data_IF_877284192038
#
_entry.id   IF_877284192038
#
_cell.length_a   1.000
_cell.length_b   1.000
_cell.length_c   1.000
_cell.angle_alpha   90.00
_cell.angle_beta   90.00
_cell.angle_gamma   90.00
#
_symmetry.space_group_name_H-M   'P 1'
#
loop_
_entity.id
_entity.type
_entity.pdbx_description
1 polymer ?
#
# COMPACT_ATOMS: atom_id res chain seq x y z
N UNK A 1 -0.59 14.58 34.60
CA UNK A 1 0.51 15.37 33.81
C UNK A 1 0.20 16.49 33.56
N UNK A 2 1.16 17.43 34.23
CA UNK A 2 1.24 18.97 34.18
C UNK A 2 1.87 19.01 32.71
N UNK A 3 0.78 19.67 31.70
CA UNK A 3 1.25 20.74 30.42
C UNK A 3 2.14 21.51 30.53
N UNK A 4 3.38 21.29 30.53
CA UNK A 4 4.34 22.19 30.71
C UNK A 4 4.08 23.65 29.08
N UNK A 5 3.43 24.62 29.08
CA UNK A 5 3.37 25.84 28.21
C UNK A 5 4.77 26.31 28.09
N UNK A 6 5.30 26.98 27.19
CA UNK A 6 7.06 27.32 26.86
C UNK A 6 6.44 27.98 26.03
N UNK A 7 5.86 29.61 26.77
CA UNK A 7 6.04 30.65 25.84
C UNK A 7 6.63 31.30 25.47
N UNK A 8 7.41 31.61 23.68
CA UNK A 8 7.89 32.32 23.26
C UNK A 8 9.53 32.32 23.41
N UNK A 9 9.66 30.61 23.21
CA UNK A 9 11.05 30.14 23.21
C UNK A 9 11.27 29.76 21.80
N UNK A 10 12.22 29.05 21.17
CA UNK A 10 12.49 28.43 20.09
C UNK A 10 12.38 27.04 20.18
N UNK A 11 11.28 26.13 19.62
CA UNK A 11 11.40 25.20 19.30
C UNK A 11 11.92 24.46 18.00
N UNK A 12 12.15 23.45 18.34
CA UNK A 12 12.80 21.98 17.36
C UNK A 12 11.40 21.37 17.03
N UNK A 13 10.93 20.86 16.19
CA UNK A 13 10.30 19.99 16.32
C UNK A 13 10.65 18.73 15.36
N UNK A 14 11.33 17.57 15.74
CA UNK A 14 11.72 16.61 15.33
C UNK A 14 10.66 15.53 15.00
N UNK A 15 9.86 15.31 14.15
CA UNK A 15 8.66 14.50 13.78
C UNK A 15 9.38 13.18 13.34
N UNK A 16 10.61 12.59 12.67
CA UNK A 16 11.55 11.36 12.45
C UNK A 16 11.41 10.65 14.33
N UNK A 17 12.42 11.55 15.33
CA UNK A 17 12.68 10.77 16.59
C UNK A 17 10.92 10.78 17.46
N UNK A 18 10.14 11.75 16.81
CA UNK A 18 9.05 12.23 17.98
C UNK A 18 9.41 13.10 19.07
N UNK A 19 10.20 14.05 19.08
CA UNK A 19 11.03 14.65 20.37
C UNK A 19 10.55 16.36 19.39
N UNK A 20 10.52 17.32 20.58
CA UNK A 20 10.87 18.09 20.93
C UNK A 20 11.43 19.18 21.86
N UNK A 21 12.62 19.67 20.97
CA UNK A 21 13.46 20.12 22.32
C UNK A 21 13.21 21.69 22.26
N UNK A 22 13.27 21.89 23.34
CA UNK A 22 12.55 23.19 24.03
C UNK A 22 14.09 24.15 24.50
N UNK A 23 14.08 25.41 23.61
CA UNK A 23 15.01 26.17 23.71
C UNK A 23 16.42 25.51 23.33
N UNK A 24 16.76 25.38 22.23
CA UNK A 24 17.87 24.57 21.67
C UNK A 24 19.31 25.13 21.84
N UNK A 25 20.36 24.49 22.60
CA UNK A 25 22.00 24.91 22.30
C UNK A 25 21.95 25.54 20.94
N UNK A 26 22.84 26.86 20.65
CA UNK A 26 23.36 27.44 19.21
C UNK A 26 24.05 26.23 18.67
N UNK A 27 24.76 24.82 19.07
CA UNK A 27 25.38 23.97 18.35
C UNK A 27 23.76 23.34 17.67
N UNK A 28 23.11 22.77 18.76
CA UNK A 28 21.76 22.32 18.27
C UNK A 28 20.89 22.69 16.99
N UNK A 29 20.78 24.12 17.54
CA UNK A 29 19.71 24.56 16.47
C UNK A 29 20.69 25.04 15.22
N UNK A 30 21.83 25.48 14.66
CA UNK A 30 22.67 25.31 13.66
C UNK A 30 22.67 24.10 12.92
N UNK A 31 22.73 22.45 13.79
CA UNK A 31 22.42 21.42 12.97
C UNK A 31 21.23 21.24 12.80
N UNK A 32 20.09 21.25 13.61
CA UNK A 32 19.05 21.46 12.51
C UNK A 32 18.58 21.94 11.18
N UNK A 33 19.12 23.71 11.33
CA UNK A 33 19.23 24.71 10.83
C UNK A 33 20.24 23.81 9.05
N UNK A 34 20.92 23.07 9.02
CA UNK A 34 21.49 22.72 8.29
C UNK A 34 20.70 21.22 7.44
N UNK A 35 20.37 20.86 8.24
CA UNK A 35 19.50 19.71 8.21
C UNK A 35 17.88 20.20 7.75
N UNK A 36 17.53 21.17 7.81
CA UNK A 36 16.58 22.04 6.98
C UNK A 36 16.98 22.43 5.58
N UNK A 37 17.89 22.78 5.36
CA UNK A 37 18.41 23.09 4.42
C UNK A 37 18.59 22.06 3.12
N UNK A 38 19.26 20.96 3.74
CA UNK A 38 19.00 19.74 2.88
C UNK A 38 17.98 19.13 2.20
N UNK A 39 16.79 19.25 3.55
CA UNK A 39 15.97 18.93 3.09
C UNK A 39 14.83 19.75 2.08
N UNK A 40 15.08 20.85 2.35
CA UNK A 40 14.99 21.64 0.84
C UNK A 40 15.01 21.51 -0.18
N UNK A 41 16.31 21.74 -0.21
CA UNK A 41 17.24 21.31 -1.64
C UNK A 41 17.31 20.02 -1.92
N UNK A 42 16.19 18.78 -1.27
CA UNK A 42 15.98 17.48 -1.78
C UNK A 42 14.62 17.57 -2.22
N UNK A 43 13.69 18.82 -1.61
CA UNK A 43 12.36 18.87 -1.95
C UNK A 43 12.23 19.25 -3.24
N UNK A 44 12.84 19.96 -3.58
CA UNK A 44 12.98 20.58 -5.20
C UNK A 44 13.50 20.34 -5.91
N UNK A 45 14.45 18.69 -5.87
CA UNK A 45 14.85 17.98 -6.77
C UNK A 45 13.64 16.67 -6.82
N UNK A 46 13.29 16.78 -5.74
CA UNK A 46 11.59 15.82 -6.14
C UNK A 46 10.92 16.43 -6.49
N UNK A 47 10.34 17.75 -6.92
CA UNK A 47 9.37 17.90 -7.41
C UNK A 47 9.76 18.23 -8.38
N UNK A 48 11.19 18.38 -8.77
CA UNK A 48 10.82 18.44 -10.52
C UNK A 48 10.95 16.98 -11.06
N UNK A 49 10.84 15.94 -10.57
CA UNK A 49 10.39 15.27 -10.95
C UNK A 49 8.87 13.79 -11.26
N UNK A 50 8.39 15.29 -10.67
CA UNK A 50 6.61 14.70 -10.69
C UNK A 50 6.12 13.98 -11.76
N UNK A 51 6.63 14.24 -13.04
CA UNK A 51 6.02 14.11 -14.16
C UNK A 51 6.64 13.02 -14.98
N UNK A 52 7.86 12.77 -14.11
CA UNK A 52 8.46 12.00 -14.71
C UNK A 52 7.81 9.99 -14.39
N UNK A 53 8.54 9.33 -15.06
CA UNK A 53 8.28 8.03 -14.66
C UNK A 53 8.55 7.13 -13.80
N UNK A 54 8.64 6.46 -13.31
CA UNK A 54 9.82 5.51 -12.30
C UNK A 54 10.26 4.52 -12.98
N UNK A 55 11.69 4.65 -13.92
CA UNK A 55 12.27 4.28 -14.48
C UNK A 55 13.91 4.03 -14.08
N UNK A 56 14.21 2.89 -13.60
CA UNK A 56 15.74 2.62 -13.33
C UNK A 56 16.80 3.13 -14.56
N UNK A 57 17.91 3.33 -13.75
CA UNK A 57 19.06 3.55 -14.97
C UNK A 57 19.72 2.67 -16.24
N UNK A 58 19.14 1.10 -16.24
CA UNK A 58 18.94 0.26 -16.81
C UNK A 58 17.55 -0.01 -17.61
N UNK A 59 16.80 0.85 -17.65
CA UNK A 59 15.30 0.73 -18.12
C UNK A 59 14.32 -0.18 -17.98
N UNK A 60 14.46 -0.35 -16.44
CA UNK A 60 13.28 -1.12 -15.95
C UNK A 60 12.35 -0.06 -15.72
N UNK A 61 11.00 -0.31 -15.71
CA UNK A 61 9.62 0.71 -15.85
C UNK A 61 8.72 -0.03 -14.07
N UNK A 62 8.87 0.77 -12.97
CA UNK A 62 7.86 0.54 -12.08
C UNK A 62 6.76 1.44 -12.46
N UNK A 63 6.07 0.91 -11.70
CA UNK A 63 4.78 1.89 -11.64
C UNK A 63 4.38 2.43 -10.13
N UNK A 64 4.61 3.96 -9.85
CA UNK A 64 4.46 4.13 -8.77
C UNK A 64 3.15 5.02 -8.41
N UNK A 65 2.11 4.09 -7.37
CA UNK A 65 1.00 4.24 -7.16
C UNK A 65 0.48 4.76 -5.93
N UNK A 66 -0.51 5.11 -5.47
CA UNK A 66 -0.81 5.61 -4.11
C UNK A 66 -1.91 5.06 -3.68
N UNK A 67 -2.00 4.79 -2.19
CA UNK A 67 -3.14 4.52 -1.49
C UNK A 67 -3.84 5.66 -0.63
N UNK A 68 -5.12 5.56 -1.10
CA UNK A 68 -5.77 6.65 -0.37
C UNK A 68 -7.11 6.29 0.17
N UNK A 69 -7.66 7.14 0.86
CA UNK A 69 -9.16 6.91 1.43
C UNK A 69 -10.23 7.90 1.09
N UNK A 70 -10.96 8.87 1.79
CA UNK A 70 -11.53 9.87 1.56
C UNK A 70 -10.77 10.84 0.99
N UNK A 71 -9.35 11.20 1.11
CA UNK A 71 -8.74 12.53 1.33
C UNK A 71 -7.81 12.21 0.67
N UNK A 72 -7.10 13.43 0.10
CA UNK A 72 -5.68 13.17 -0.86
C UNK A 72 -5.44 12.88 -2.05
N UNK A 73 -6.60 12.76 -2.77
CA UNK A 73 -6.56 12.77 -4.05
C UNK A 73 -5.49 13.83 -5.23
N UNK A 74 -6.18 15.33 -4.79
CA UNK A 74 -5.65 16.22 -5.66
C UNK A 74 -3.95 16.39 -5.32
N UNK A 75 -3.19 16.18 -4.03
CA UNK A 75 -1.85 15.81 -3.53
C UNK A 75 -1.22 14.56 -3.87
N UNK A 76 -2.05 13.77 -4.34
CA UNK A 76 -1.41 12.49 -4.75
C UNK A 76 -1.39 12.33 -6.48
N UNK A 77 -2.18 13.45 -6.71
CA UNK A 77 -1.86 13.96 -8.12
C UNK A 77 -0.79 14.63 -8.82
N UNK A 78 -0.27 15.79 -7.47
CA UNK A 78 0.41 16.76 -7.52
C UNK A 78 1.83 16.42 -7.39
N UNK A 79 2.08 14.95 -6.52
CA UNK A 79 3.11 14.45 -6.75
C UNK A 79 3.55 13.04 -7.58
N UNK A 80 2.85 13.28 -8.94
CA UNK A 80 3.23 12.68 -9.92
C UNK A 80 2.39 11.30 -9.56
N UNK A 81 1.59 10.55 -8.96
CA UNK A 81 0.99 9.35 -9.33
C UNK A 81 0.70 8.98 -10.17
N UNK A 82 0.67 7.76 -10.49
CA UNK A 82 0.39 6.90 -11.57
C UNK A 82 -0.92 6.00 -11.57
N UNK A 83 -1.80 6.06 -10.42
CA UNK A 83 -2.83 5.14 -10.34
C UNK A 83 -2.84 5.02 -8.88
N UNK A 84 -3.93 4.82 -8.44
CA UNK A 84 -4.26 3.92 -7.16
C UNK A 84 -3.86 2.79 -7.31
N UNK A 85 -3.75 2.34 -6.09
CA UNK A 85 -3.22 0.96 -5.92
C UNK A 85 -3.96 0.44 -4.75
N UNK A 86 -4.93 1.06 -4.17
CA UNK A 86 -5.24 0.84 -2.77
C UNK A 86 -6.37 1.97 -2.76
N UNK A 87 -7.36 1.66 -2.84
CA UNK A 87 -8.57 2.81 -2.50
C UNK A 87 -9.34 2.01 -1.14
N UNK A 88 -8.90 2.39 -0.13
CA UNK A 88 -10.06 2.00 1.34
C UNK A 88 -11.00 1.99 1.26
N UNK A 89 -12.01 1.06 0.96
CA UNK A 89 -12.86 1.92 0.83
C UNK A 89 -13.95 1.24 2.08
N UNK A 90 -13.60 0.76 3.28
CA UNK A 90 -13.81 0.77 4.66
C UNK A 90 -13.72 2.33 5.16
N UNK A 91 -13.22 2.96 4.50
CA UNK A 91 -13.13 4.57 5.30
C UNK A 91 -14.80 4.84 5.71
N UNK A 92 -14.90 5.46 4.16
CA UNK A 92 -16.39 5.63 4.09
C UNK A 92 -17.36 5.03 4.86
N UNK A 93 -17.55 3.33 4.79
CA UNK A 93 -18.30 3.11 5.75
C UNK A 93 -18.45 3.36 7.50
N UNK A 94 -17.13 2.97 7.54
CA UNK A 94 -16.70 3.96 9.19
C UNK A 94 -17.08 5.27 9.51
N UNK A 95 -17.46 6.26 8.83
CA UNK A 95 -18.14 7.65 8.80
C UNK A 95 -19.42 7.45 8.79
N UNK A 96 -20.02 6.18 8.83
CA UNK A 96 -21.71 6.61 8.66
C UNK A 96 -22.44 5.65 9.96
N UNK A 97 -23.30 5.77 10.13
CA UNK A 97 -24.06 5.05 11.01
C UNK A 97 -25.03 3.71 10.74
N UNK A 98 -24.90 3.55 9.48
CA UNK A 98 -25.50 2.59 8.63
C UNK A 98 -24.56 2.52 7.20
N UNK A 99 -24.73 1.39 6.60
CA UNK A 99 -24.26 0.51 5.35
C UNK A 99 -24.64 1.67 4.43
N UNK A 100 -23.65 2.23 3.65
CA UNK A 100 -23.92 3.18 2.66
C UNK A 100 -24.61 2.73 1.33
N UNK A 101 -25.43 3.05 0.80
CA UNK A 101 -26.39 3.05 -0.19
C UNK A 101 -25.49 2.52 -1.56
N UNK A 102 -26.06 2.11 -2.81
CA UNK A 102 -25.52 1.74 -3.99
C UNK A 102 -24.99 3.26 -4.28
N UNK A 103 -25.99 4.24 -4.49
CA UNK A 103 -25.72 5.52 -4.90
C UNK A 103 -24.48 6.40 -4.05
N UNK A 104 -24.98 6.24 -2.76
CA UNK A 104 -23.80 6.68 -1.47
C UNK A 104 -22.36 6.38 -2.16
N UNK A 105 -22.38 5.04 -2.44
CA UNK A 105 -21.06 4.30 -2.58
C UNK A 105 -20.69 5.08 -3.97
N UNK A 106 -21.32 4.68 -5.00
CA UNK A 106 -21.08 5.26 -6.53
C UNK A 106 -20.49 6.53 -6.28
N UNK A 107 -21.22 8.16 -5.94
CA UNK A 107 -20.70 9.23 -5.89
C UNK A 107 -19.44 9.50 -5.49
N UNK A 108 -19.11 8.54 -4.13
CA UNK A 108 -17.66 8.79 -3.59
C UNK A 108 -16.33 7.85 -4.84
N UNK A 109 -17.14 6.89 -4.86
CA UNK A 109 -15.92 6.46 -5.83
C UNK A 109 -15.70 6.77 -7.06
N UNK A 110 -16.99 7.58 -8.16
CA UNK A 110 -16.76 8.33 -9.24
C UNK A 110 -15.95 9.42 -9.21
N UNK A 111 -16.02 10.43 -7.76
CA UNK A 111 -15.40 11.32 -7.70
C UNK A 111 -13.58 10.89 -7.65
N UNK A 112 -13.32 9.75 -7.27
CA UNK A 112 -12.08 9.49 -6.97
C UNK A 112 -11.55 8.65 -9.08
N UNK A 113 -12.27 7.96 -9.08
CA UNK A 113 -12.29 7.86 -10.32
C UNK A 113 -11.82 9.06 -11.58
N UNK A 114 -12.98 10.02 -11.41
CA UNK A 114 -13.08 11.20 -12.32
C UNK A 114 -11.44 11.79 -12.14
N UNK A 115 -11.45 11.81 -11.02
CA UNK A 115 -10.18 12.81 -10.78
C UNK A 115 -8.49 12.11 -11.24
N UNK A 116 -8.41 10.99 -11.46
CA UNK A 116 -7.39 9.96 -12.16
C UNK A 116 -7.39 9.49 -13.08
N UNK A 117 -8.53 9.91 -13.53
CA UNK A 117 -9.26 9.56 -15.59
C UNK A 117 -7.60 10.28 -16.35
N UNK A 118 -7.00 9.41 -17.27
CA UNK A 118 -7.72 8.22 -17.56
C UNK A 118 -6.58 6.77 -16.90
N UNK A 119 -5.99 6.82 -15.94
CA UNK A 119 -5.33 6.33 -15.04
C UNK A 119 -6.21 4.56 -14.14
N UNK A 120 -5.64 3.81 -13.91
CA UNK A 120 -6.11 2.75 -13.30
C UNK A 120 -6.07 3.09 -12.17
N UNK A 121 -7.44 2.73 -11.03
CA UNK A 121 -7.79 2.71 -9.93
C UNK A 121 -8.30 0.81 -9.54
N UNK A 122 -7.95 0.68 -8.72
CA UNK A 122 -7.64 -0.35 -7.74
C UNK A 122 -8.73 -0.17 -6.35
N UNK A 123 -9.63 -0.49 -6.29
CA UNK A 123 -11.00 -0.08 -5.47
C UNK A 123 -10.59 -1.85 -4.42
N UNK A 124 -10.24 -1.82 -3.37
CA UNK A 124 -10.28 -3.11 -2.31
C UNK A 124 -12.01 -3.00 -2.03
N UNK A 125 -12.90 -4.54 -2.45
CA UNK A 125 -14.03 -4.47 -1.73
C UNK A 125 -13.93 -4.54 -0.12
N UNK A 126 -15.15 -3.98 0.93
CA UNK A 126 -15.07 -4.13 1.91
C UNK A 126 -13.96 -5.18 2.82
N UNK A 127 -12.86 -4.56 3.53
CA UNK A 127 -12.62 -4.82 4.54
C UNK A 127 -12.75 -4.48 5.87
N UNK A 128 -13.58 -4.67 6.85
CA UNK A 128 -14.47 -4.69 8.13
C UNK A 128 -13.93 -5.95 8.91
N UNK A 129 -13.50 -5.87 10.15
CA UNK A 129 -13.24 -6.79 11.15
C UNK A 129 -12.31 -6.74 11.45
N UNK A 130 -11.36 -7.29 12.51
CA UNK A 130 -9.71 -6.74 12.82
C UNK A 130 -9.80 -5.59 14.15
N UNK A 131 -9.42 -4.35 13.57
CA UNK A 131 -9.32 -3.51 14.03
C UNK A 131 -10.16 -2.37 13.70
N UNK A 132 -10.90 -2.87 12.56
CA UNK A 132 -11.82 -1.97 11.48
C UNK A 132 -13.27 -2.35 11.91
N UNK A 133 -13.32 -1.39 13.00
CA UNK A 133 -14.71 -1.72 13.80
C UNK A 133 -15.94 -0.66 12.70
N UNK A 134 -17.09 -0.84 12.38
CA UNK A 134 -18.51 -0.53 11.96
C UNK A 134 -19.38 -0.53 13.54
N UNK A 135 -19.81 0.95 13.92
CA UNK A 135 -20.88 0.99 14.91
C UNK A 135 -22.12 0.66 14.86
N UNK A 136 -22.42 0.18 13.80
CA UNK A 136 -23.91 -0.29 13.23
C UNK A 136 -23.65 -1.55 12.92
N UNK A 137 -22.90 -2.51 13.35
CA UNK A 137 -22.07 -4.18 12.96
C UNK A 137 -21.18 -4.41 13.61
N UNK A 138 -20.90 -4.60 14.69
CA UNK A 138 -20.39 -4.76 15.86
C UNK A 138 -19.95 -6.16 15.60
N UNK A 139 -18.64 -6.69 15.22
CA UNK A 139 -18.62 -7.80 15.57
C UNK A 139 -17.21 -7.59 16.60
N UNK A 140 -17.91 -9.15 17.25
CA UNK A 140 -16.99 -8.94 19.06
C UNK A 140 -16.74 -10.68 19.08
N UNK A 141 -15.20 -10.32 18.69
CA UNK A 141 -14.11 -11.97 18.68
C UNK A 141 -13.15 -11.45 20.10
N UNK A 142 -12.73 -12.79 20.69
CA UNK A 142 -11.73 -13.09 21.33
C UNK A 142 -10.41 -12.28 20.44
N UNK A 143 -10.19 -13.34 19.11
CA UNK A 143 -9.07 -12.68 18.24
C UNK A 143 -9.80 -12.05 17.05
N UNK A 144 -10.02 -10.73 17.12
CA UNK A 144 -10.40 -10.07 15.94
C UNK A 144 -9.61 -10.37 14.69
N UNK A 145 -8.24 -10.13 14.83
CA UNK A 145 -7.66 -10.50 13.46
C UNK A 145 -7.51 -11.86 12.53
N UNK A 146 -7.94 -12.57 13.98
CA UNK A 146 -7.79 -14.39 13.09
C UNK A 146 -9.38 -14.86 12.50
N UNK A 147 -10.39 -13.69 12.69
CA UNK A 147 -11.80 -14.12 12.72
C UNK A 147 -12.61 -13.77 11.96
N UNK A 148 -13.68 -13.32 12.04
CA UNK A 148 -14.90 -12.78 10.73
C UNK A 148 -14.60 -11.25 10.32
N UNK A 149 -13.19 -11.14 9.12
CA UNK A 149 -13.12 -10.21 8.02
C UNK A 149 -13.04 -10.04 7.17
N UNK A 150 -13.20 -9.27 6.65
CA UNK A 150 -12.88 -8.96 4.68
C UNK A 150 -13.53 -9.67 4.02
N UNK A 151 -12.73 -10.34 3.14
CA UNK A 151 -13.86 -11.43 2.41
C UNK A 151 -14.91 -12.16 2.93
N UNK A 152 -14.72 -12.92 4.56
CA UNK A 152 -15.46 -13.52 5.29
C UNK A 152 -16.81 -13.24 5.08
N UNK A 153 -16.45 -11.14 6.05
CA UNK A 153 -17.70 -10.57 5.76
C UNK A 153 -18.95 -10.94 4.88
N UNK A 154 -18.34 -10.43 3.86
CA UNK A 154 -18.51 -10.18 2.69
C UNK A 154 -19.55 -11.23 1.87
N UNK A 155 -18.98 -12.67 2.01
CA UNK A 155 -19.51 -13.65 1.57
C UNK A 155 -20.52 -14.43 2.13
N UNK A 156 -20.29 -13.94 3.13
CA UNK A 156 -21.59 -14.31 4.79
C UNK A 156 -22.84 -13.83 3.89
N UNK A 157 -22.06 -12.15 3.93
CA UNK A 157 -23.11 -11.03 3.17
C UNK A 157 -23.39 -10.59 1.92
N UNK A 158 -23.13 -11.62 0.75
CA UNK A 158 -23.32 -11.38 -0.34
C UNK A 158 -23.96 -10.48 -1.22
N UNK A 159 -25.65 -9.80 -0.28
CA UNK A 159 -26.10 -8.18 -0.16
C UNK A 159 -25.48 -6.93 -0.40
N UNK A 160 -24.34 -7.12 0.82
CA UNK A 160 -22.96 -6.43 1.09
C UNK A 160 -22.17 -5.92 0.21
N UNK A 161 -21.78 -7.64 -0.73
CA UNK A 161 -20.81 -7.16 -1.73
C UNK A 161 -21.29 -7.07 -3.00
N UNK A 162 -22.57 -7.11 -3.32
CA UNK A 162 -23.58 -6.68 -4.51
C UNK A 162 -23.66 -5.55 -4.68
N UNK A 163 -24.16 -4.46 -3.68
CA UNK A 163 -23.99 -3.38 -3.57
C UNK A 163 -23.08 -2.69 -3.98
N UNK A 164 -22.19 -3.16 -3.35
CA UNK A 164 -20.15 -2.40 -3.39
C UNK A 164 -19.93 -2.67 -4.45
N UNK A 165 -19.76 -4.03 -5.68
CA UNK A 165 -19.34 -4.31 -6.53
C UNK A 165 -20.53 -3.22 -7.80
N UNK A 166 -21.51 -3.34 -7.75
CA UNK A 166 -22.78 -2.47 -8.56
C UNK A 166 -22.07 -1.41 -8.42
N UNK A 167 -21.89 -0.46 -7.21
CA UNK A 167 -21.65 1.05 -7.07
C UNK A 167 -20.10 1.43 -7.33
N UNK A 168 -19.20 0.16 -7.42
CA UNK A 168 -17.99 0.57 -8.04
C UNK A 168 -17.86 0.59 -9.94
N UNK A 169 -19.17 -0.59 -10.34
CA UNK A 169 -19.21 -0.62 -11.73
C UNK A 169 -19.64 0.27 -12.35
N UNK A 170 -20.72 1.14 -11.90
CA UNK A 170 -21.74 2.43 -12.24
C UNK A 170 -20.84 3.60 -12.13
N UNK A 171 -19.68 3.70 -10.79
CA UNK A 171 -18.46 5.00 -11.04
C UNK A 171 -17.67 4.85 -12.08
N UNK A 172 -17.90 3.61 -13.07
CA UNK A 172 -16.69 3.54 -13.61
C UNK A 172 -17.85 4.11 -14.95
N UNK A 173 -19.15 4.03 -15.51
CA UNK A 173 -19.18 4.42 -16.47
C UNK A 173 -19.26 5.27 -17.47
N UNK A 174 -18.28 5.15 -18.73
CA UNK A 174 -18.47 5.74 -19.57
C UNK A 174 -17.14 6.70 -19.07
N UNK A 175 -16.21 6.25 -17.88
CA UNK A 175 -15.21 6.58 -18.00
C UNK A 175 -13.57 5.72 -19.38
N UNK A 176 -12.55 6.21 -19.34
CA UNK A 176 -11.32 5.37 -19.96
C UNK A 176 -10.61 4.76 -19.02
N UNK A 177 -10.09 5.39 -18.02
CA UNK A 177 -9.19 4.76 -16.66
C UNK A 177 -10.08 2.99 -16.29
N UNK A 178 -8.79 2.32 -16.19
CA UNK A 178 -9.57 0.93 -15.81
C UNK A 178 -9.81 1.05 -14.15
N UNK A 179 -11.07 0.40 -14.15
CA UNK A 179 -11.33 -0.37 -13.02
C UNK A 179 -11.11 -1.44 -12.64
N UNK A 180 -10.09 -1.48 -11.34
CA UNK A 180 -9.69 -2.47 -10.52
C UNK A 180 -10.08 -3.18 -9.35
N UNK A 181 -10.94 -4.47 -9.05
CA UNK A 181 -11.55 -4.70 -8.05
C UNK A 181 -10.66 -5.46 -7.36
N UNK A 182 -10.35 -5.41 -5.94
CA UNK A 182 -9.35 -6.14 -5.27
C UNK A 182 -9.80 -6.85 -3.64
N UNK A 183 -9.83 -8.33 -3.60
CA UNK A 183 -10.15 -8.92 -2.84
C UNK A 183 -9.05 -9.56 -1.80
N UNK A 184 -9.49 -8.98 -0.60
CA UNK A 184 -9.35 -8.82 1.00
C UNK A 184 -8.93 -10.29 1.47
N UNK A 185 -7.82 -10.80 2.03
CA UNK A 185 -8.09 -11.67 3.48
C UNK A 185 -8.33 -13.16 2.58
N UNK A 186 -7.79 -12.88 1.58
CA UNK A 186 -8.19 -14.36 1.02
C UNK A 186 -7.41 -15.73 1.00
N UNK A 187 -7.84 -16.46 1.42
CA UNK A 187 -6.91 -17.89 1.95
C UNK A 187 -7.22 -19.12 1.67
N UNK A 188 -8.17 -19.07 0.60
CA UNK A 188 -8.55 -19.99 -0.41
C UNK A 188 -9.09 -19.41 -1.92
N UNK A 189 -8.82 -20.69 -2.84
CA UNK A 189 -9.04 -20.74 -4.09
C UNK A 189 -10.73 -20.60 -4.31
N UNK A 190 -11.59 -21.17 -3.66
CA UNK A 190 -13.03 -21.23 -3.49
C UNK A 190 -13.78 -19.97 -2.97
N UNK A 191 -13.11 -19.30 -2.25
CA UNK A 191 -12.99 -17.53 -1.72
C UNK A 191 -12.98 -16.48 -2.85
N UNK A 192 -11.69 -16.95 -3.59
CA UNK A 192 -11.61 -16.10 -5.42
C UNK A 192 -13.19 -16.96 -6.10
N UNK A 193 -13.61 -18.04 -6.57
CA UNK A 193 -14.30 -18.04 -7.21
C UNK A 193 -15.88 -17.80 -6.71
N UNK A 194 -15.84 -17.67 -5.58
CA UNK A 194 -17.04 -17.60 -5.20
C UNK A 194 -18.01 -15.36 -5.34
N UNK A 195 -16.50 -15.50 -4.73
CA UNK A 195 -16.54 -13.56 -5.23
C UNK A 195 -16.49 -12.95 -6.64
N UNK A 196 -15.43 -13.71 -7.77
CA UNK A 196 -15.63 -13.48 -8.88
C UNK A 196 -17.14 -13.68 -9.43
N UNK A 197 -18.14 -14.66 -9.63
CA UNK A 197 -19.41 -15.32 -9.83
C UNK A 197 -20.34 -14.13 -9.05
N UNK A 198 -20.10 -12.98 -7.85
CA UNK A 198 -20.56 -11.90 -7.64
C UNK A 198 -20.61 -11.28 -8.48
N UNK A 199 -19.15 -10.87 -8.55
CA UNK A 199 -18.54 -9.27 -9.58
C UNK A 199 -19.26 -9.88 -10.75
N UNK A 200 -19.27 -10.78 -11.17
CA UNK A 200 -19.68 -11.27 -12.57
C UNK A 200 -21.64 -11.05 -12.72
N UNK A 201 -21.78 -11.33 -12.26
CA UNK A 201 -23.57 -11.21 -11.49
C UNK A 201 -23.61 -9.50 -11.39
N UNK A 202 -23.03 -8.90 -10.44
CA UNK A 202 -23.18 -7.26 -10.60
C UNK A 202 -23.20 -6.93 -11.87
N UNK A 203 -21.93 -7.24 -12.40
CA UNK A 203 -21.78 -6.89 -13.86
C UNK A 203 -22.85 -6.81 -14.66
N UNK A 204 -23.42 -7.85 -14.93
CA UNK A 204 -24.87 -8.48 -16.11
C UNK A 204 -25.78 -7.79 -15.75
N UNK A 205 -25.94 -7.45 -13.92
CA UNK A 205 -27.22 -6.91 -13.57
C UNK A 205 -27.18 -5.67 -13.94
N UNK A 206 -26.28 -4.90 -14.06
CA UNK A 206 -25.99 -3.48 -13.97
C UNK A 206 -25.85 -3.20 -15.71
N UNK A 207 -25.46 -4.38 -16.43
CA UNK A 207 -25.61 -4.08 -18.09
C UNK A 207 -26.84 -4.02 -18.94
N UNK A 208 -27.72 -5.13 -18.05
CA UNK A 208 -29.44 -5.28 -18.12
C UNK A 208 -29.89 -3.95 -17.90
N UNK A 209 -29.60 -3.48 -16.84
CA UNK A 209 -30.05 -2.09 -16.31
C UNK A 209 -30.09 -0.80 -17.42
N UNK A 210 -29.02 -0.97 -18.60
CA UNK A 210 -28.30 -0.17 -19.76
C UNK A 210 -27.08 0.21 -19.45
N UNK A 211 -26.28 0.58 -18.23
CA UNK A 211 -25.04 1.08 -18.43
C UNK A 211 -24.23 0.76 -18.83
N UNK A 212 -22.98 1.72 -20.00
CA UNK A 212 -22.54 1.53 -20.47
C UNK A 212 -21.17 1.16 -19.40
N UNK A 213 -20.61 0.23 -19.25
CA UNK A 213 -19.61 -0.09 -18.03
C UNK A 213 -19.02 -1.31 -18.71
N UNK A 214 -17.74 -1.02 -18.53
CA UNK A 214 -16.53 -1.98 -18.98
C UNK A 214 -16.39 -3.37 -17.73
N UNK A 215 -15.82 -4.66 -17.85
CA UNK A 215 -15.63 -5.29 -17.35
C UNK A 215 -15.00 -4.89 -16.59
N UNK A 216 -14.51 -5.47 -14.99
CA UNK A 216 -13.54 -4.80 -13.81
C UNK A 216 -12.00 -5.75 -14.18
N UNK A 217 -10.97 -5.13 -14.09
CA UNK A 217 -9.82 -6.14 -13.67
C UNK A 217 -9.94 -6.49 -12.12
N UNK A 218 -10.32 -7.77 -11.94
CA UNK A 218 -10.20 -8.67 -10.72
C UNK A 218 -9.06 -9.07 -10.35
N UNK A 219 -8.52 -8.68 -9.05
CA UNK A 219 -6.98 -8.90 -8.38
C UNK A 219 -7.46 -9.80 -6.79
N UNK A 220 -6.18 -10.19 -6.47
CA UNK A 220 -6.47 -10.50 -5.08
C UNK A 220 -5.31 -10.12 -4.29
N UNK A 221 -5.76 -9.73 -2.80
CA UNK A 221 -4.82 -9.09 -1.83
C UNK A 221 -3.75 -10.51 -1.50
N UNK A 222 -2.96 -10.49 -1.32
CA UNK A 222 -2.07 -11.55 -0.81
C UNK A 222 -1.88 -10.99 0.64
N UNK A 223 -2.38 -11.46 1.43
CA UNK A 223 -1.37 -10.75 2.89
C UNK A 223 -2.18 -11.65 4.08
N UNK A 224 -2.10 -13.11 4.01
CA UNK A 224 -2.54 -14.19 4.84
C UNK A 224 -1.35 -15.14 4.67
N UNK A 225 -0.59 -15.67 5.00
CA UNK A 225 0.51 -16.87 4.51
C UNK A 225 -0.43 -18.01 3.80
N UNK A 226 -2.05 -18.44 3.78
CA UNK A 226 -2.38 -19.18 2.98
C UNK A 226 -2.33 -18.91 1.66
N UNK A 227 -2.28 -17.78 1.05
CA UNK A 227 -2.43 -17.11 -0.40
C UNK A 227 -1.19 -16.80 -0.62
N UNK A 228 -0.06 -17.13 0.48
CA UNK A 228 1.42 -17.21 -0.36
C UNK A 228 1.63 -18.51 -0.91
N UNK A 229 1.40 -19.55 -0.51
CA UNK A 229 1.57 -21.16 -0.94
C UNK A 229 0.61 -21.33 -2.04
N UNK A 230 -0.08 -20.54 -2.23
CA UNK A 230 -1.34 -20.53 -3.25
C UNK A 230 -0.67 -19.81 -4.31
N UNK A 231 -0.15 -18.75 -4.36
CA UNK A 231 0.32 -17.27 -4.94
C UNK A 231 0.23 -18.17 -6.59
N UNK A 232 0.96 -19.04 -7.17
CA UNK A 232 0.54 -19.75 -8.52
C UNK A 232 -1.00 -19.72 -8.78
N UNK A 233 -1.53 -20.64 -8.15
CA UNK A 233 -3.01 -20.96 -8.29
C UNK A 233 -3.72 -19.56 -8.51
N UNK A 234 -3.16 -18.92 -7.37
CA UNK A 234 -4.60 -17.60 -7.65
C UNK A 234 -3.66 -16.74 -8.58
N UNK A 235 -2.80 -16.85 -8.37
CA UNK A 235 -2.35 -15.48 -10.31
C UNK A 235 -2.68 -15.97 -11.63
N UNK A 236 -2.87 -17.65 -11.62
CA UNK A 236 -3.54 -18.14 -12.88
C UNK A 236 -5.11 -17.59 -13.16
N UNK A 237 -5.96 -16.91 -11.77
CA UNK A 237 -7.33 -17.52 -11.87
C UNK A 237 -7.58 -15.68 -12.21
N UNK A 238 -6.75 -14.40 -11.89
CA UNK A 238 -6.96 -13.63 -11.46
C UNK A 238 -6.09 -12.67 -12.78
N UNK A 239 -6.41 -11.88 -13.02
CA UNK A 239 -5.96 -10.01 -13.78
C UNK A 239 -4.48 -9.49 -13.06
N UNK A 240 -4.46 -9.50 -11.49
CA UNK A 240 -3.37 -9.01 -10.94
C UNK A 240 -3.64 -9.86 -9.42
N UNK A 241 -2.21 -9.37 -8.69
CA UNK A 241 -2.14 -9.59 -7.55
C UNK A 241 -1.68 -8.59 -6.95
N UNK A 242 -1.69 -8.31 -5.78
CA UNK A 242 -1.74 -7.02 -4.89
C UNK A 242 -1.04 -7.50 -3.42
N UNK A 243 0.05 -7.12 -3.29
CA UNK A 243 0.52 -7.90 -1.64
C UNK A 243 0.26 -6.65 -0.67
N UNK A 244 -0.62 -7.51 0.37
CA UNK A 244 -0.49 -6.41 1.72
C UNK A 244 0.10 -6.88 2.91
N UNK A 245 1.11 -5.86 2.29
CA UNK A 245 2.88 -6.17 3.39
C UNK A 245 2.22 -6.34 5.01
N UNK A 246 1.88 -5.03 5.26
CA UNK A 246 1.38 -4.73 6.21
C UNK A 246 0.63 -6.03 7.29
N UNK A 247 -0.55 -6.82 7.04
CA UNK A 247 -1.09 -7.95 7.28
C UNK A 247 -0.17 -9.25 7.39
N UNK A 248 0.86 -9.38 6.22
CA UNK A 248 0.91 -10.32 5.51
C UNK A 248 2.50 -10.18 6.67
N UNK A 249 2.80 -9.22 6.81
CA UNK A 249 3.80 -9.47 8.00
C UNK A 249 3.56 -9.52 9.24
N UNK A 250 2.14 -9.09 9.57
CA UNK A 250 2.13 -9.35 11.00
C UNK A 250 1.57 -10.83 11.31
N UNK A 251 0.68 -11.46 10.77
CA UNK A 251 0.34 -13.24 10.41
C UNK A 251 1.57 -14.00 10.33
N UNK A 252 2.68 -13.57 9.21
CA UNK A 252 3.81 -14.59 8.74
C UNK A 252 4.67 -14.48 10.41
N UNK A 253 4.40 -12.86 11.15
CA UNK A 253 5.75 -13.17 12.74
C UNK A 253 4.87 -13.38 13.36
N UNK A 254 3.33 -13.78 13.47
CA UNK A 254 2.27 -13.73 14.55
C UNK A 254 1.99 -12.70 15.44
N UNK A 255 2.76 -11.71 15.33
CA UNK A 255 2.75 -10.26 15.40
C UNK A 255 1.87 -9.45 15.62
N UNK A 256 0.93 -8.95 16.66
CA UNK A 256 -0.16 -7.71 16.40
C UNK A 256 0.62 -6.61 16.43
N UNK A 257 0.67 -5.88 15.36
CA UNK A 257 1.40 -4.37 15.03
C UNK A 257 0.89 -3.37 16.46
N UNK A 258 -0.64 -3.80 16.85
CA UNK A 258 -1.31 -2.35 17.91
C UNK A 258 -0.73 -2.92 19.05
N UNK A 259 -0.38 -4.22 19.48
CA UNK A 259 0.26 -4.62 20.71
C UNK A 259 1.39 -3.81 21.51
N UNK A 260 1.58 -2.95 22.21
CA UNK A 260 2.99 -2.28 22.61
C UNK A 260 3.91 -3.16 22.89
N UNK A 261 3.36 -4.77 23.40
CA UNK A 261 4.07 -5.48 24.11
C UNK A 261 5.17 -6.42 22.98
N UNK A 262 5.06 -6.50 22.06
CA UNK A 262 5.47 -7.40 20.77
C UNK A 262 5.32 -6.52 19.09
N UNK A 263 5.16 -5.27 18.95
CA UNK A 263 4.76 -4.28 18.69
C UNK A 263 6.38 -4.38 17.80
N UNK A 264 7.75 -4.34 18.58
CA UNK A 264 9.05 -4.25 18.64
C UNK A 264 9.35 -5.40 17.40
N UNK A 265 8.86 -6.56 17.34
CA UNK A 265 8.92 -8.14 17.00
C UNK A 265 8.62 -7.75 15.29
N UNK A 266 7.72 -6.59 15.28
CA UNK A 266 7.01 -6.33 13.58
C UNK A 266 7.78 -6.04 12.82
N UNK A 267 8.62 -6.44 11.37
CA UNK A 267 9.59 -5.88 10.89
C UNK A 267 9.49 -6.74 9.32
N UNK A 268 8.78 -5.38 8.64
CA UNK A 268 8.67 -5.90 7.03
C UNK A 268 9.74 -6.06 6.17
N UNK A 269 11.15 -5.97 6.92
CA UNK A 269 12.59 -6.28 6.50
C UNK A 269 12.74 -7.84 6.83
N UNK A 270 12.17 -8.55 7.73
CA UNK A 270 12.21 -9.84 8.09
C UNK A 270 12.27 -10.81 7.12
N UNK A 271 13.20 -11.78 7.22
CA UNK A 271 14.03 -12.47 6.20
C UNK A 271 12.60 -13.67 5.83
N UNK A 272 12.18 -13.96 6.73
CA UNK A 272 10.72 -14.60 6.80
C UNK A 272 9.43 -14.00 5.67
N UNK A 273 9.55 -13.21 6.12
CA UNK A 273 8.49 -11.67 4.67
C UNK A 273 9.47 -11.80 3.74
N UNK A 274 10.74 -11.44 3.25
CA UNK A 274 11.06 -10.79 2.39
C UNK A 274 11.34 -12.52 1.70
N UNK A 275 11.71 -13.75 1.87
CA UNK A 275 10.96 -14.87 0.98
C UNK A 275 9.50 -15.50 1.37
N UNK A 276 8.55 -14.83 1.09
CA UNK A 276 7.20 -14.72 1.29
C UNK A 276 7.31 -13.74 0.04
N UNK A 277 7.66 -12.47 0.29
CA UNK A 277 7.40 -11.67 -1.07
C UNK A 277 7.85 -12.06 -2.19
N UNK A 278 8.75 -13.03 -2.32
CA UNK A 278 9.76 -13.44 -3.24
C UNK A 278 9.26 -14.39 -4.00
N UNK A 279 8.29 -15.30 -3.14
CA UNK A 279 7.64 -16.74 -3.67
C UNK A 279 6.43 -16.25 -4.88
N UNK A 280 5.73 -14.76 -3.89
CA UNK A 280 4.39 -14.45 -4.92
C UNK A 280 4.99 -14.11 -6.24
N UNK A 281 6.20 -13.51 -5.94
CA UNK A 281 7.00 -12.56 -7.06
C UNK A 281 7.45 -13.71 -8.00
N UNK A 282 7.67 -14.94 -7.84
CA UNK A 282 7.95 -15.99 -8.60
C UNK A 282 6.96 -16.83 -8.74
N UNK A 283 5.71 -16.74 -8.74
CA UNK A 283 4.51 -17.63 -8.64
C UNK A 283 3.83 -16.75 -9.85
N UNK A 284 3.75 -14.73 -9.36
CA UNK A 284 3.31 -14.39 -10.80
C UNK A 284 4.04 -13.93 -11.61
N UNK A 285 4.79 -14.20 -11.70
CA UNK A 285 6.10 -13.97 -12.89
C UNK A 285 5.80 -15.62 -13.90
N UNK A 286 5.80 -16.54 -13.07
CA UNK A 286 5.47 -17.77 -13.92
C UNK A 286 4.17 -18.03 -14.49
N UNK A 287 3.06 -17.43 -14.12
CA UNK A 287 1.66 -17.28 -14.95
C UNK A 287 1.63 -15.80 -15.44
N UNK A 288 2.21 -15.33 -15.60
CA UNK A 288 2.53 -13.87 -16.00
C UNK A 288 1.56 -12.83 -15.74
N UNK A 289 1.48 -12.78 -14.71
CA UNK A 289 0.01 -11.88 -13.59
C UNK A 289 0.90 -10.33 -13.59
N UNK A 290 0.08 -9.75 -13.72
CA UNK A 290 0.43 -8.50 -13.10
C UNK A 290 0.84 -8.75 -11.57
N UNK A 291 1.60 -8.38 -10.88
CA UNK A 291 1.82 -7.90 -9.47
C UNK A 291 2.55 -6.67 -8.91
N UNK A 292 1.61 -6.20 -7.90
CA UNK A 292 2.01 -4.89 -7.07
C UNK A 292 2.33 -5.72 -5.33
N UNK A 293 2.64 -4.17 -4.57
CA UNK A 293 2.47 -3.92 -3.42
C UNK A 293 1.75 -2.60 -2.67
N UNK A 294 1.22 -3.30 -2.15
CA UNK A 294 0.16 -2.03 -1.08
C UNK A 294 1.00 -1.53 0.48
N UNK A 295 1.39 -2.31 0.76
CA UNK A 295 1.71 -2.49 2.01
C UNK A 295 2.65 -0.83 2.51
N UNK A 296 2.82 -0.80 3.85
CA UNK A 296 4.17 0.61 3.67
C UNK A 296 5.08 0.34 3.65
N UNK A 297 5.77 -0.99 3.17
CA UNK A 297 7.13 -0.99 2.96
C UNK A 297 7.16 -0.63 1.09
N UNK A 298 6.42 -0.40 0.42
CA UNK A 298 6.45 0.19 -0.70
C UNK A 298 7.04 1.34 -0.56
N UNK A 299 6.42 2.40 0.26
CA UNK A 299 6.87 3.49 0.55
C UNK A 299 8.42 3.55 1.58
N UNK A 300 8.73 2.39 1.95
CA UNK A 300 10.09 2.49 2.71
C UNK A 300 11.26 2.44 1.54
N UNK A 301 12.31 3.35 1.58
CA UNK A 301 13.68 3.43 0.36
C UNK A 301 14.28 2.13 0.25
N UNK A 302 14.10 1.07 1.54
CA UNK A 302 14.76 -0.31 1.18
C UNK A 302 14.05 -0.83 0.96
N UNK A 303 12.90 -0.96 1.38
CA UNK A 303 12.06 -2.39 1.06
C UNK A 303 11.23 -1.86 -0.46
N UNK A 304 11.52 -0.29 -1.52
CA UNK A 304 11.03 -0.06 -2.95
C UNK A 304 12.22 -0.73 -3.63
N UNK A 305 13.60 -0.50 -3.19
CA UNK A 305 14.57 -0.87 -4.09
C UNK A 305 14.64 -2.80 -4.02
N UNK A 306 14.29 -3.29 -2.67
CA UNK A 306 14.25 -5.12 -2.93
C UNK A 306 12.74 -5.42 -3.51
N UNK A 307 11.84 -4.46 -3.25
CA UNK A 307 10.36 -4.91 -4.32
C UNK A 307 10.59 -5.04 -5.60
N UNK A 308 11.67 -4.03 -5.98
CA UNK A 308 11.72 -3.92 -7.60
C UNK A 308 12.70 -5.18 -8.36
N UNK A 309 14.18 -4.98 -7.01
CA UNK A 309 14.80 -6.63 -7.44
C UNK A 309 14.04 -7.15 -7.42
N UNK A 310 13.38 -7.65 -6.93
CA UNK A 310 12.01 -8.80 -6.89
C UNK A 310 11.20 -8.87 -8.53
N UNK A 311 10.75 -7.63 -8.95
CA UNK A 311 10.71 -8.16 -10.29
C UNK A 311 9.27 -7.15 -9.76
N UNK A 312 8.37 -6.45 -8.83
CA UNK A 312 7.41 -5.91 -8.27
C UNK A 312 7.23 -4.70 -9.59
N UNK A 313 6.08 -4.57 -10.21
CA UNK A 313 5.51 -3.93 -11.12
C UNK A 313 5.11 -2.65 -10.93
N UNK A 314 3.96 -3.25 -9.44
CA UNK A 314 3.84 -1.73 -9.41
C UNK A 314 3.70 -1.39 -7.33
N UNK A 315 4.69 -0.22 -7.27
CA UNK A 315 4.45 0.22 -5.65
C UNK A 315 3.55 0.92 -5.51
N UNK A 316 2.92 0.67 -4.61
CA UNK A 316 1.77 1.63 -4.44
C UNK A 316 1.87 2.41 -2.58
N UNK A 317 1.73 3.16 -2.19
CA UNK A 317 2.34 4.01 -1.26
C UNK A 317 1.46 5.06 -1.34
N UNK A 318 1.81 5.58 0.72
CA UNK A 318 0.84 7.15 0.92
C UNK A 318 1.54 8.07 0.10
N UNK A 319 1.05 9.26 -0.51
CA UNK A 319 1.68 10.28 -1.47
C UNK A 319 2.77 11.19 -0.65
N UNK A 320 3.10 11.04 0.40
CA UNK A 320 4.40 11.53 1.19
C UNK A 320 5.98 10.71 1.01
N UNK A 321 5.43 9.49 0.31
CA UNK A 321 6.72 8.56 0.30
C UNK A 321 7.18 8.73 -1.41
N UNK A 322 6.20 8.78 -2.39
CA UNK A 322 6.18 8.80 -3.15
C UNK A 322 7.49 9.21 -4.34
N UNK A 323 7.67 10.63 -3.56
CA UNK A 323 8.82 11.35 -4.22
C UNK A 323 10.29 10.82 -3.98
N UNK A 324 10.38 10.24 -2.77
CA UNK A 324 11.67 9.78 -2.44
C UNK A 324 11.24 8.59 -3.06
N UNK A 325 10.54 7.68 -3.29
CA UNK A 325 10.95 6.39 -3.80
C UNK A 325 11.73 6.50 -5.50
N UNK A 326 10.68 7.87 -6.05
CA UNK A 326 10.42 7.71 -7.57
C UNK A 326 11.79 8.06 -7.71
N UNK A 327 12.20 9.22 -6.89
CA UNK A 327 14.27 9.56 -7.01
C UNK A 327 14.94 8.36 -7.14
N UNK A 328 14.66 7.90 -5.63
CA UNK A 328 16.04 6.40 -5.76
C UNK A 328 15.64 5.70 -6.56
N UNK A 329 14.57 5.21 -7.48
CA UNK A 329 14.07 4.50 -8.60
C UNK A 329 14.82 4.96 -9.76
N UNK A 330 15.14 6.58 -9.91
CA UNK A 330 15.24 6.16 -11.08
C UNK A 330 16.69 6.74 -11.12
N UNK A 331 17.79 6.75 -9.98
CA UNK A 331 19.05 6.67 -9.68
C UNK A 331 19.80 5.52 -9.26
N UNK A 332 18.94 4.21 -9.20
CA UNK A 332 19.65 3.17 -9.21
C UNK A 332 19.72 1.87 -10.37
N UNK A 333 20.28 1.12 -10.84
CA UNK A 333 20.49 0.05 -11.77
C UNK A 333 19.58 -0.58 -10.67
N UNK A 334 18.14 -1.75 -11.57
CA UNK A 334 18.12 -2.92 -11.21
C UNK A 334 18.89 -3.81 -10.94
N UNK A 335 20.09 -3.84 -11.87
CA UNK A 335 21.05 -5.20 -12.12
C UNK A 335 21.60 -4.90 -10.41
N UNK A 336 22.21 -3.62 -10.26
CA UNK A 336 22.84 -3.56 -8.55
C UNK A 336 21.82 -3.93 -7.69
N UNK A 337 20.56 -3.46 -8.00
CA UNK A 337 19.16 -3.90 -6.21
C UNK A 337 19.86 -5.14 -6.29
N UNK A 338 18.97 -6.13 -7.53
CA UNK A 338 19.67 -7.55 -7.53
C UNK A 338 20.19 -8.13 -6.85
N UNK A 339 21.58 -7.50 -7.02
CA UNK A 339 22.99 -7.82 -6.57
C UNK A 339 22.85 -7.64 -5.16
N UNK A 340 22.09 -6.56 -4.17
CA UNK A 340 21.98 -6.52 -2.81
C UNK A 340 20.84 -7.28 -2.72
N UNK A 341 19.57 -7.88 -3.21
CA UNK A 341 18.55 -8.93 -2.40
C UNK A 341 19.65 -10.05 -2.62
N UNK A 342 20.30 -10.29 -3.43
CA UNK A 342 20.74 -11.68 -3.35
C UNK A 342 21.75 -11.92 -2.04
N UNK A 343 21.92 -11.11 -1.57
CA UNK A 343 22.68 -11.30 -0.20
C UNK A 343 21.89 -10.95 1.26
N UNK A 344 21.23 -10.33 0.60
CA UNK A 344 20.17 -10.15 1.94
C UNK A 344 19.25 -11.34 2.15
N UNK A 345 18.96 -12.35 0.78
CA UNK A 345 18.01 -13.26 0.90
C UNK A 345 18.94 -14.52 2.00
N UNK A 346 20.08 -14.30 2.29
CA UNK A 346 20.82 -14.83 2.91
C UNK A 346 21.28 -14.34 4.44
N UNK A 347 20.66 -13.43 4.94
CA UNK A 347 20.74 -12.62 6.21
C UNK A 347 19.44 -13.33 6.68
N UNK A 348 19.88 -13.49 8.23
CA UNK A 348 19.11 -14.65 9.26
C UNK A 348 18.53 -13.75 10.04
N UNK A 349 18.79 -11.67 10.13
CA UNK A 349 17.81 -10.95 10.64
C UNK A 349 17.54 -9.92 10.21
N UNK A 350 16.26 -8.86 10.74
CA UNK A 350 15.98 -7.83 10.15
C UNK A 350 16.99 -6.75 10.14
N UNK A 351 17.97 -6.87 11.40
CA UNK A 351 18.58 -6.12 11.37
C UNK A 351 19.87 -5.67 10.94
N UNK A 352 20.65 -7.01 10.29
CA UNK A 352 21.76 -7.23 9.42
C UNK A 352 20.72 -6.65 7.84
N UNK A 353 19.64 -7.20 7.32
CA UNK A 353 19.41 -6.26 6.33
C UNK A 353 19.40 -4.64 6.27
N UNK A 354 19.11 -3.95 7.52
CA UNK A 354 18.52 -3.11 7.31
C UNK A 354 19.88 -2.14 7.14
N UNK A 355 21.24 -2.96 7.85
CA UNK A 355 22.31 -2.11 8.27
C UNK A 355 23.18 -2.39 7.00
N UNK A 356 23.11 -3.81 6.47
CA UNK A 356 23.84 -4.24 4.96
C UNK A 356 23.01 -3.03 3.63
N UNK A 357 21.46 -2.82 3.56
CA UNK A 357 20.98 -2.14 2.78
C UNK A 357 21.01 -0.32 3.17
N UNK A 358 21.25 0.44 4.03
CA UNK A 358 21.65 1.37 4.15
C UNK A 358 23.13 1.91 4.25
N UNK A 359 24.18 0.85 4.24
CA UNK A 359 25.40 0.65 4.26
C UNK A 359 25.85 0.84 2.45
N UNK A 360 25.16 0.11 1.42
CA UNK A 360 25.18 -0.29 -0.02
C UNK A 360 24.55 0.78 -0.39
N UNK A 361 23.35 1.32 0.06
CA UNK A 361 22.50 2.71 -0.67
C UNK A 361 23.49 4.05 -0.30
N UNK A 362 23.67 3.75 0.47
CA UNK A 362 24.87 5.15 0.98
C UNK A 362 26.07 4.95 0.08
N UNK A 363 26.63 4.06 0.03
CA UNK A 363 28.29 3.72 -1.04
C UNK A 363 27.85 4.21 -2.10
N UNK A 364 26.15 3.97 -2.57
CA UNK A 364 25.79 3.92 -3.71
C UNK A 364 25.06 6.11 -4.36
N UNK A 365 25.57 6.68 -3.28
CA UNK A 365 25.21 7.91 -3.16
C UNK A 365 23.94 8.23 -2.92
N UNK A 366 22.64 7.30 -2.57
CA UNK A 366 21.51 7.35 -2.58
C UNK A 366 21.22 7.52 -0.86
N UNK A 367 21.77 7.60 0.28
CA UNK A 367 21.51 7.61 1.20
C UNK A 367 20.59 9.08 1.95
N UNK A 368 20.45 10.03 0.94
CA UNK A 368 19.63 11.50 0.97
C UNK A 368 18.09 11.09 1.50
N UNK A 369 17.76 9.99 0.79
CA UNK A 369 16.25 9.73 1.25
C UNK A 369 16.13 8.48 2.06
N UNK A 370 17.32 7.87 2.55
CA UNK A 370 17.27 7.17 3.85
C UNK A 370 16.81 7.63 4.73
N UNK A 371 16.27 7.47 6.28
CA UNK A 371 15.91 7.73 7.07
C UNK A 371 17.04 8.00 7.83
N UNK A 372 17.62 9.43 8.51
CA UNK A 372 18.90 9.43 9.51
C UNK A 372 18.89 8.37 10.42
N UNK A 373 19.56 7.45 11.09
CA UNK A 373 19.74 6.81 11.87
C UNK A 373 21.08 7.38 12.76
N UNK A 374 20.83 8.01 13.85
CA UNK A 374 21.66 8.80 14.37
C UNK A 374 21.82 7.84 15.59
#
# INVERSE_FOLDING_TARGET
MYKRQVDNQPLIVDGFYGEVICNPSPRTYEHYQTLIAGERELAEELEELKDFKGVTLDGWRVGLWVNIGLTGVGRSLDRGAEGIGLFRTEIPFMTKERFPSEEEQRAIYREHMEAFEPKPVTMRTLDVGGDKALSYFPIVEENPFLGWRGIRVTLDHPEIFMVQARAMLRANEGLVGDLRIMLPMITSITEVEEAKALVERAYQEVLEEGANVKQPQIGVMVEVPAAVYQARRLAGMVDFLAVGSNDLTQYMLAVDRNNPRVADLYNETHPAVLSALREVAKAAMAENTQFGICGELAGNPIGAVLLMAMGYQVLSMNETSLPKVKWLIRNIKRSDARRMLARVLRMDTAEEVQAFMHRQLNEAGLGRVLPTHH
#
